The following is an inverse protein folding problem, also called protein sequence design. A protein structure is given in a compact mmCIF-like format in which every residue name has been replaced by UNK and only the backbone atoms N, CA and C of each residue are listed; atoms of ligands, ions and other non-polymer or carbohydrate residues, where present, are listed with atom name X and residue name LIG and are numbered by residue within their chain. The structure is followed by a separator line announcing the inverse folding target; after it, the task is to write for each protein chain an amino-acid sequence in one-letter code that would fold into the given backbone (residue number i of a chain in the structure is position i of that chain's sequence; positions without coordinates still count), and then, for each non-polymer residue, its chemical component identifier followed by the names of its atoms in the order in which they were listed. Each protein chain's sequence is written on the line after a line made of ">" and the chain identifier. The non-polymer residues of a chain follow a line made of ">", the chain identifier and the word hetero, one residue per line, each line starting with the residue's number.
data_IF_427506334954
#
_entry.id   IF_427506334954
#
_cell.length_a   1.000
_cell.length_b   1.000
_cell.length_c   1.000
_cell.angle_alpha   90.00
_cell.angle_beta   90.00
_cell.angle_gamma   90.00
#
_symmetry.space_group_name_H-M   'P 1'
#
loop_
_entity.id
_entity.type
_entity.pdbx_description
1 polymer ?
#
# COMPACT_ATOMS: atom_id res chain seq x y z
N UNK A 1 35.48 -6.81 -17.11
CA UNK A 1 34.77 -7.13 -16.13
C UNK A 1 34.20 -5.75 -16.33
N UNK A 2 33.58 -5.90 -17.18
CA UNK A 2 32.38 -4.22 -17.96
C UNK A 2 31.28 -3.99 -16.65
N UNK A 3 31.83 -2.63 -16.31
CA UNK A 3 30.42 -2.24 -15.84
C UNK A 3 29.32 -1.99 -15.90
N UNK A 4 28.10 -2.45 -15.36
CA UNK A 4 26.98 -2.38 -15.27
C UNK A 4 26.59 -0.79 -15.54
N UNK A 5 25.96 0.07 -16.45
CA UNK A 5 25.86 1.23 -16.62
C UNK A 5 24.14 1.05 -16.47
N UNK A 6 24.09 1.03 -15.24
CA UNK A 6 22.67 1.29 -14.65
C UNK A 6 21.73 2.79 -15.44
N UNK A 7 20.80 2.35 -16.47
CA UNK A 7 20.10 3.40 -17.34
C UNK A 7 19.48 4.52 -16.60
N UNK A 8 19.85 5.43 -16.02
CA UNK A 8 18.97 6.42 -15.40
C UNK A 8 18.12 7.16 -16.21
N UNK A 9 17.12 6.63 -16.56
CA UNK A 9 16.01 7.14 -17.42
C UNK A 9 14.89 6.02 -16.89
N UNK A 10 14.59 6.03 -16.09
CA UNK A 10 13.07 5.78 -15.29
C UNK A 10 13.05 6.52 -13.94
N UNK A 11 12.55 7.74 -13.48
CA UNK A 11 11.69 7.53 -12.42
C UNK A 11 11.10 6.44 -12.35
N UNK A 12 11.13 6.07 -11.14
CA UNK A 12 10.24 4.77 -10.71
C UNK A 12 8.69 5.07 -10.37
N UNK A 13 8.04 4.95 -11.06
CA UNK A 13 6.71 5.47 -10.96
C UNK A 13 6.23 4.30 -10.40
N UNK A 14 5.50 4.25 -8.90
CA UNK A 14 5.36 3.03 -7.88
C UNK A 14 4.03 3.15 -8.50
N UNK A 15 3.23 2.32 -8.79
CA UNK A 15 1.68 2.45 -9.31
C UNK A 15 1.67 3.32 -10.46
N UNK A 16 2.22 4.00 -11.47
CA UNK A 16 1.48 4.57 -12.59
C UNK A 16 1.41 6.11 -12.56
N UNK A 17 1.40 6.74 -11.64
CA UNK A 17 1.66 7.78 -11.27
C UNK A 17 2.95 8.88 -10.77
N UNK A 18 2.76 9.84 -12.46
CA UNK A 18 3.88 10.67 -12.40
C UNK A 18 3.90 11.66 -11.26
N UNK A 19 5.37 11.98 -10.87
CA UNK A 19 5.90 12.73 -9.98
C UNK A 19 5.00 14.28 -10.17
N UNK A 20 4.38 14.84 -9.15
CA UNK A 20 3.92 16.32 -8.95
C UNK A 20 4.64 17.46 -9.44
N UNK A 21 4.62 18.02 -10.67
CA UNK A 21 5.41 19.21 -10.70
C UNK A 21 4.68 20.38 -10.16
N UNK A 22 5.77 20.79 -9.38
CA UNK A 22 5.19 22.34 -8.32
C UNK A 22 5.46 23.78 -9.91
N UNK A 23 4.45 24.80 -9.21
CA UNK A 23 4.92 25.51 -10.69
C UNK A 23 4.90 26.52 -9.58
N UNK A 24 6.49 27.36 -9.66
CA UNK A 24 6.50 28.18 -8.90
C UNK A 24 6.24 29.53 -9.65
N UNK A 25 6.97 29.40 -10.97
CA UNK A 25 6.08 30.61 -12.16
C UNK A 25 4.97 30.15 -13.23
N UNK A 26 4.19 30.89 -12.86
CA UNK A 26 3.01 30.76 -14.08
C UNK A 26 3.18 31.32 -15.46
N UNK A 27 3.70 32.28 -15.57
CA UNK A 27 3.86 32.68 -17.05
C UNK A 27 5.16 31.73 -18.05
N UNK A 28 5.87 31.01 -16.58
CA UNK A 28 7.41 30.02 -17.46
C UNK A 28 6.65 29.11 -17.42
N UNK A 29 5.67 28.62 -16.49
CA UNK A 29 4.89 27.19 -17.08
C UNK A 29 4.00 27.20 -17.94
N UNK A 30 3.05 28.36 -18.33
CA UNK A 30 2.56 28.76 -19.62
C UNK A 30 2.86 28.83 -20.81
N UNK A 31 4.24 29.33 -20.90
CA UNK A 31 5.44 28.91 -22.30
C UNK A 31 6.03 28.21 -22.47
N UNK A 32 5.87 26.72 -21.55
CA UNK A 32 6.26 25.40 -21.59
C UNK A 32 5.71 25.21 -23.20
N UNK A 33 5.78 24.58 -24.04
CA UNK A 33 5.47 23.90 -25.60
C UNK A 33 3.88 22.79 -25.39
N UNK A 34 4.53 22.27 -23.84
CA UNK A 34 3.50 21.30 -23.80
C UNK A 34 1.84 22.00 -23.57
N UNK A 35 2.46 23.21 -22.90
CA UNK A 35 1.22 24.06 -21.99
C UNK A 35 0.32 25.13 -22.77
N UNK A 36 1.16 24.85 -24.77
CA UNK A 36 0.83 25.82 -25.69
C UNK A 36 -0.64 25.71 -26.35
N UNK A 37 -1.31 24.78 -25.88
CA UNK A 37 -3.00 24.47 -25.97
C UNK A 37 -4.26 25.36 -25.20
N UNK A 38 -3.34 26.14 -24.80
CA UNK A 38 -4.25 26.96 -23.71
C UNK A 38 -4.89 26.83 -22.97
N UNK A 39 -5.25 27.73 -21.84
CA UNK A 39 -5.61 27.38 -20.15
C UNK A 39 -6.00 26.42 -19.74
N UNK A 40 -7.50 25.90 -20.79
CA UNK A 40 -8.36 25.08 -20.50
C UNK A 40 -7.53 23.70 -20.75
N UNK A 41 -7.05 23.50 -21.59
CA UNK A 41 -6.44 21.87 -21.91
C UNK A 41 -5.29 22.32 -20.38
N UNK A 42 -4.53 22.81 -19.69
CA UNK A 42 -3.61 22.93 -18.89
C UNK A 42 -4.82 22.77 -17.50
N UNK A 43 -5.58 23.27 -17.40
CA UNK A 43 -6.43 22.98 -16.30
C UNK A 43 -7.16 21.45 -15.88
N UNK A 44 -7.50 20.83 -17.13
CA UNK A 44 -7.70 19.52 -17.77
C UNK A 44 -7.02 18.77 -17.11
N UNK A 45 -5.45 18.99 -17.52
CA UNK A 45 -4.43 17.97 -16.91
C UNK A 45 -4.32 18.20 -15.75
N UNK A 46 -4.16 19.23 -15.08
CA UNK A 46 -3.86 19.38 -13.42
C UNK A 46 -4.85 18.65 -12.63
N UNK A 47 -6.29 18.89 -13.64
CA UNK A 47 -7.47 18.27 -12.57
C UNK A 47 -7.41 16.72 -12.43
N UNK A 48 -7.41 16.00 -13.83
CA UNK A 48 -7.13 14.42 -14.65
C UNK A 48 -5.57 13.96 -13.15
N UNK A 49 -4.31 14.81 -13.34
CA UNK A 49 -3.41 14.16 -12.27
C UNK A 49 -3.80 14.75 -10.59
N UNK A 50 -4.16 15.29 -10.25
CA UNK A 50 -5.04 15.32 -8.99
C UNK A 50 -5.88 14.57 -8.63
N UNK A 51 -7.25 14.38 -9.64
CA UNK A 51 -7.97 12.64 -9.78
C UNK A 51 -7.35 12.09 -9.03
N UNK A 52 -5.63 11.36 -10.16
CA UNK A 52 -5.19 10.34 -9.91
C UNK A 52 -4.12 10.17 -8.03
N UNK A 53 -3.60 11.15 -8.41
CA UNK A 53 -3.06 11.49 -6.75
C UNK A 53 -4.20 11.54 -5.61
N UNK A 54 -5.69 12.20 -5.67
CA UNK A 54 -6.45 11.67 -4.55
C UNK A 54 -6.77 10.21 -4.71
N UNK A 55 -6.94 9.10 -5.84
CA UNK A 55 -7.20 7.91 -5.59
C UNK A 55 -6.96 7.12 -4.86
N UNK A 56 -5.02 7.57 -5.48
CA UNK A 56 -3.86 6.63 -4.94
C UNK A 56 -3.36 6.62 -3.19
N UNK A 57 -3.78 8.15 -2.97
CA UNK A 57 -3.82 8.73 -0.99
C UNK A 57 -4.99 7.58 -0.74
N UNK A 58 -6.16 7.79 -0.97
CA UNK A 58 -7.11 6.69 -0.83
C UNK A 58 -6.71 5.39 -0.51
N UNK A 59 -6.32 4.43 -1.69
CA UNK A 59 -5.69 3.19 -1.59
C UNK A 59 -4.50 3.41 -0.84
N UNK A 60 -3.81 3.89 -0.62
CA UNK A 60 -2.29 3.71 0.35
C UNK A 60 -2.93 3.98 1.70
N UNK A 61 -3.86 4.76 2.06
CA UNK A 61 -4.38 4.68 3.95
C UNK A 61 -5.44 3.87 3.67
N UNK A 62 -5.85 3.24 3.04
CA UNK A 62 -6.72 1.50 3.10
C UNK A 62 -5.77 0.77 3.05
N UNK A 63 -5.34 0.51 2.36
CA UNK A 63 -4.03 -0.70 2.82
C UNK A 63 -3.37 -0.80 3.59
N UNK A 64 -2.83 0.61 4.43
CA UNK A 64 -2.40 0.97 5.53
C UNK A 64 -3.07 0.13 7.05
N UNK A 65 -4.36 1.25 6.94
CA UNK A 65 -5.43 0.47 7.85
C UNK A 65 -5.10 -0.71 7.85
N UNK A 66 -5.81 -1.54 7.02
CA UNK A 66 -5.67 -3.07 6.81
C UNK A 66 -4.63 -3.67 7.17
N UNK A 67 -3.37 -3.00 6.62
CA UNK A 67 -2.06 -4.00 7.15
C UNK A 67 -2.03 -3.72 8.82
N UNK A 68 -2.34 -2.39 9.79
CA UNK A 68 -2.60 -2.04 10.69
C UNK A 68 -3.65 -2.76 11.86
N UNK A 69 -4.31 -3.21 10.80
CA UNK A 69 -5.47 -3.97 11.68
C UNK A 69 -5.03 -6.12 11.36
N UNK A 70 -4.05 -6.17 10.76
CA UNK A 70 -3.69 -7.27 10.55
C UNK A 70 -2.40 -8.01 11.80
N UNK A 71 -1.89 -6.73 11.92
CA UNK A 71 -1.06 -6.85 12.75
C UNK A 71 -0.96 -7.67 14.07
N UNK A 72 -2.11 -7.13 14.83
CA UNK A 72 -2.38 -7.75 16.01
C UNK A 72 -2.46 -8.99 15.88
N UNK A 73 -3.58 -9.68 14.82
CA UNK A 73 -4.37 -10.91 14.54
C UNK A 73 -3.10 -11.51 14.39
N UNK A 74 -1.71 -11.18 13.55
CA UNK A 74 -0.46 -12.42 13.35
C UNK A 74 -0.13 -12.24 14.53
N UNK A 75 0.32 -11.05 15.43
CA UNK A 75 1.28 -11.50 16.68
C UNK A 75 0.51 -11.94 17.71
N UNK A 76 -0.92 -12.11 17.84
CA UNK A 76 -1.73 -13.38 18.54
C UNK A 76 -1.65 -14.93 18.24
N UNK A 77 -1.31 -14.59 17.19
CA UNK A 77 -1.18 -16.13 16.60
C UNK A 77 -0.19 -16.73 16.65
N UNK A 78 1.49 -15.93 16.62
CA UNK A 78 2.09 -16.44 16.92
C UNK A 78 2.32 -16.65 18.15
N UNK A 79 1.70 -15.43 19.21
CA UNK A 79 1.48 -15.93 20.78
C UNK A 79 1.19 -17.44 20.73
N UNK A 80 0.10 -17.76 20.30
CA UNK A 80 -0.29 -19.13 20.39
C UNK A 80 0.60 -20.28 19.97
N UNK A 81 1.25 -20.19 19.03
CA UNK A 81 2.16 -20.48 18.43
C UNK A 81 3.13 -21.46 19.58
N UNK A 82 4.00 -19.85 20.35
CA UNK A 82 4.80 -20.17 21.34
C UNK A 82 4.67 -20.70 22.71
N UNK A 83 3.09 -20.66 22.90
CA UNK A 83 2.05 -21.31 24.14
C UNK A 83 2.42 -22.79 23.79
N UNK A 84 1.99 -23.12 22.46
CA UNK A 84 1.49 -24.42 22.10
C UNK A 84 3.01 -25.55 21.98
N UNK A 85 3.85 -24.66 21.51
CA UNK A 85 5.13 -25.02 21.57
C UNK A 85 5.59 -25.57 23.03
N UNK A 86 5.46 -25.06 23.92
CA UNK A 86 6.34 -24.58 25.23
C UNK A 86 5.28 -25.64 25.95
N UNK A 87 4.19 -25.94 26.10
CA UNK A 87 3.06 -27.00 26.59
C UNK A 87 3.63 -28.56 25.73
N UNK A 88 4.31 -29.42 26.22
CA UNK A 88 5.07 -30.54 25.83
C UNK A 88 4.22 -31.72 26.71
N UNK A 89 3.21 -31.12 27.74
CA UNK A 89 2.46 -32.15 28.48
C UNK A 89 0.96 -31.98 27.84
N UNK A 90 0.32 -33.18 28.27
CA UNK A 90 -1.39 -33.51 27.68
C UNK A 90 -1.96 -32.47 28.31
N UNK A 91 -2.81 -31.77 27.72
CA UNK A 91 -3.35 -30.67 27.93
C UNK A 91 -5.06 -30.75 26.90
N UNK A 92 -6.13 -30.58 28.15
CA UNK A 92 -7.32 -30.79 27.68
C UNK A 92 -7.54 -29.22 26.90
N UNK A 93 -8.27 -29.50 25.75
CA UNK A 93 -8.14 -28.56 24.35
C UNK A 93 -9.86 -28.78 23.99
N UNK A 94 -10.82 -27.63 24.09
CA UNK A 94 -11.72 -27.47 22.97
C UNK A 94 -11.70 -27.10 21.80
N UNK A 95 -11.82 -27.44 20.64
CA UNK A 95 -11.74 -27.36 19.31
C UNK A 95 -12.90 -26.76 18.80
N UNK A 96 -12.61 -26.19 18.18
CA UNK A 96 -14.04 -25.40 17.91
C UNK A 96 -14.41 -26.10 16.34
N UNK A 97 -15.35 -26.68 16.06
CA UNK A 97 -15.67 -27.19 14.81
C UNK A 97 -16.25 -26.34 14.20
N UNK A 98 -17.68 -25.72 14.33
CA UNK A 98 -17.87 -23.98 14.21
C UNK A 98 -18.50 -23.35 15.07
N UNK A 99 -19.08 -22.06 14.83
CA UNK A 99 -19.26 -21.35 15.51
C UNK A 99 -19.74 -20.99 16.60
N UNK A 100 -20.85 -22.20 17.17
CA UNK A 100 -20.97 -22.69 18.49
C UNK A 100 -21.28 -24.29 18.79
N UNK A 101 -19.40 -24.53 17.71
CA UNK A 101 -19.75 -26.30 18.16
C UNK A 101 -18.43 -26.65 18.95
N UNK A 102 -18.48 -27.00 19.91
CA UNK A 102 -16.93 -27.44 20.64
C UNK A 102 -16.50 -28.63 20.87
N UNK A 103 -15.34 -29.29 20.56
CA UNK A 103 -15.21 -30.23 20.95
C UNK A 103 -14.19 -30.65 21.95
N UNK A 104 -14.25 -31.33 23.23
CA UNK A 104 -13.00 -31.58 23.68
C UNK A 104 -12.26 -32.90 23.36
N UNK A 105 -11.03 -32.14 23.34
CA UNK A 105 -9.85 -32.97 23.05
C UNK A 105 -8.68 -33.35 24.25
N UNK A 106 -8.31 -34.26 24.43
CA UNK A 106 -7.17 -34.69 25.45
C UNK A 106 -5.89 -34.92 24.53
N UNK A 107 -4.45 -33.96 24.20
CA UNK A 107 -3.63 -33.42 23.12
C UNK A 107 -2.57 -33.87 24.27
#
# INVERSE_FOLDING_TARGET
>A
MEGDKSDTSNPKSYSGIPEAVFVDNVDEFMNKPENSGGVDKVLRSLDEQHAKYKHMELSLATKRRRLRQQIPDLARSLEMIEKLKTQKEEMETEFLLSDQVFVKVIT
#
